data_IF_802570502329
#
_entry.id   IF_802570502329
#
_cell.length_a   1.000
_cell.length_b   1.000
_cell.length_c   1.000
_cell.angle_alpha   90.00
_cell.angle_beta   90.00
_cell.angle_gamma   90.00
#
_symmetry.space_group_name_H-M   'P 1'
#
loop_
_entity.id
_entity.type
_entity.pdbx_description
1 polymer ?
#
# COMPACT_ATOMS: atom_id res chain seq x y z
N UNK A 1 -4.53 -4.44 5.96
CA UNK A 1 -4.13 -3.92 4.41
C UNK A 1 -5.35 -2.73 4.50
N UNK A 2 -6.42 -3.15 4.97
CA UNK A 2 -7.36 -1.96 4.90
C UNK A 2 -7.67 -0.91 5.43
N UNK A 3 -6.76 -1.03 6.73
CA UNK A 3 -6.42 0.64 7.74
C UNK A 3 -5.78 1.07 6.76
N UNK A 4 -4.44 0.77 6.21
CA UNK A 4 -3.60 1.03 5.43
C UNK A 4 -3.73 2.04 4.14
N UNK A 5 -4.96 1.24 3.29
CA UNK A 5 -5.76 1.89 2.01
C UNK A 5 -6.31 3.41 2.42
N UNK A 6 -6.99 3.02 3.79
CA UNK A 6 -8.03 4.09 4.16
C UNK A 6 -6.58 5.19 5.11
N UNK A 7 -5.61 5.02 5.54
CA UNK A 7 -4.84 6.16 5.88
C UNK A 7 -3.82 6.53 4.51
N UNK A 8 -3.76 6.03 3.99
CA UNK A 8 -3.22 6.25 2.22
C UNK A 8 -4.53 6.92 1.17
N UNK A 9 -5.54 6.73 1.43
CA UNK A 9 -6.65 7.49 0.78
C UNK A 9 -6.97 9.03 1.43
N UNK A 10 -6.79 8.84 2.97
CA UNK A 10 -7.11 10.16 3.68
C UNK A 10 -5.77 10.99 3.46
N UNK A 11 -4.96 10.46 3.60
CA UNK A 11 -3.41 11.49 2.75
C UNK A 11 -3.82 11.60 1.73
N UNK A 12 -4.34 11.25 0.32
CA UNK A 12 -4.52 11.75 -0.58
C UNK A 12 -5.34 12.72 -0.97
N UNK A 13 -6.80 12.64 0.29
CA UNK A 13 -7.64 13.55 0.09
C UNK A 13 -7.29 15.03 0.50
N UNK A 14 -6.19 15.33 1.78
CA UNK A 14 -5.97 16.31 2.06
C UNK A 14 -4.57 16.92 1.87
N UNK A 15 -3.47 16.54 0.82
CA UNK A 15 -2.39 16.68 0.19
C UNK A 15 -2.21 18.23 0.05
N UNK A 16 -3.17 18.39 -0.51
CA UNK A 16 -3.50 19.94 -1.25
C UNK A 16 -4.07 21.05 -0.09
N UNK A 17 -4.29 20.73 1.23
CA UNK A 17 -4.68 21.04 2.33
C UNK A 17 -4.10 22.70 2.51
N UNK A 18 -4.27 24.04 2.36
CA UNK A 18 -3.58 25.12 2.76
C UNK A 18 -3.07 25.70 4.05
N UNK A 19 -3.55 24.34 5.11
CA UNK A 19 -3.19 24.56 6.11
C UNK A 19 -2.43 22.97 6.97
N UNK A 20 -1.97 22.05 5.51
CA UNK A 20 -1.66 20.57 5.97
C UNK A 20 -0.36 20.79 6.14
N UNK A 21 0.81 19.75 6.05
CA UNK A 21 2.06 19.57 6.35
C UNK A 21 2.83 19.96 5.09
N UNK A 22 2.32 20.10 3.71
CA UNK A 22 3.19 20.71 2.49
C UNK A 22 2.65 21.55 2.44
N UNK A 23 4.27 22.41 1.98
CA UNK A 23 3.91 23.97 2.03
C UNK A 23 3.08 24.29 1.25
N UNK A 24 2.25 25.36 1.26
CA UNK A 24 1.18 25.68 0.15
C UNK A 24 1.80 26.00 -1.73
N UNK A 25 3.26 26.30 -1.65
CA UNK A 25 3.87 27.24 -2.64
C UNK A 25 4.51 25.54 -3.18
N UNK A 26 4.66 24.83 -2.69
CA UNK A 26 5.16 23.25 -2.96
C UNK A 26 3.84 22.64 -3.76
N UNK A 27 2.71 22.61 -3.31
CA UNK A 27 1.86 22.71 -3.92
C UNK A 27 1.32 23.26 -5.12
N UNK A 28 0.90 24.70 -5.01
CA UNK A 28 0.55 25.39 -6.15
C UNK A 28 1.98 24.96 -7.08
N UNK A 29 3.25 24.43 -7.03
CA UNK A 29 4.40 24.63 -7.96
C UNK A 29 3.74 23.41 -8.53
N UNK A 30 3.33 22.10 -7.93
CA UNK A 30 3.24 20.84 -8.56
C UNK A 30 1.84 20.71 -9.61
N UNK A 31 0.65 21.88 -8.95
CA UNK A 31 -0.46 22.20 -9.94
C UNK A 31 -0.35 22.90 -11.35
N UNK A 32 0.75 24.11 -10.89
CA UNK A 32 0.69 24.97 -11.97
C UNK A 32 1.88 24.51 -13.16
N UNK A 33 2.99 23.84 -12.84
CA UNK A 33 4.31 23.28 -13.80
C UNK A 33 3.81 22.33 -14.53
N UNK A 34 3.60 22.34 -15.77
CA UNK A 34 2.97 21.35 -17.23
C UNK A 34 4.51 21.21 -17.43
N UNK A 35 3.87 19.74 -18.28
CA UNK A 35 5.10 18.73 -19.22
C UNK A 35 4.36 17.95 -20.02
N UNK A 36 5.09 17.89 -20.51
CA UNK A 36 5.13 16.40 -21.71
C UNK A 36 5.60 14.78 -20.91
N UNK A 37 4.76 14.16 -20.59
CA UNK A 37 5.26 12.55 -20.79
C UNK A 37 5.09 11.29 -21.51
N UNK A 38 5.52 10.78 -21.93
CA UNK A 38 5.45 9.79 -22.66
C UNK A 38 3.91 9.88 -23.76
N UNK A 39 4.05 11.19 -24.03
CA UNK A 39 3.11 11.77 -25.25
C UNK A 39 1.65 11.63 -24.66
N UNK A 40 1.43 12.59 -23.85
CA UNK A 40 0.43 13.34 -22.85
C UNK A 40 1.06 14.66 -22.55
N UNK A 41 0.90 15.36 -22.94
CA UNK A 41 1.00 16.89 -22.77
C UNK A 41 0.11 17.46 -21.57
N UNK A 42 0.39 18.51 -21.17
CA UNK A 42 0.29 19.16 -20.01
C UNK A 42 -0.63 18.56 -18.89
N UNK A 43 0.50 17.48 -18.54
CA UNK A 43 0.38 16.56 -17.39
C UNK A 43 1.54 17.49 -16.06
N UNK A 44 0.62 17.54 -14.91
CA UNK A 44 1.40 18.45 -14.16
C UNK A 44 1.94 16.99 -12.92
N UNK A 45 2.80 17.53 -11.62
CA UNK A 45 2.88 16.74 -10.67
C UNK A 45 2.38 16.50 -9.71
N UNK A 46 0.96 17.53 -9.98
CA UNK A 46 0.10 17.11 -8.96
C UNK A 46 -1.29 15.45 -9.65
N UNK A 47 -0.81 15.98 -11.06
CA UNK A 47 -1.73 14.41 -11.65
C UNK A 47 -0.58 13.41 -11.40
N UNK A 48 0.47 13.12 -11.43
CA UNK A 48 1.34 12.22 -11.44
C UNK A 48 0.65 11.57 -9.89
N UNK A 49 1.47 12.79 -8.97
CA UNK A 49 0.97 12.21 -7.87
C UNK A 49 -0.21 11.70 -7.31
N UNK A 50 -1.38 11.97 -7.73
CA UNK A 50 -2.86 12.07 -7.59
C UNK A 50 -2.80 10.78 -8.02
N UNK A 51 -2.18 10.08 -9.01
CA UNK A 51 -2.69 8.68 -9.93
C UNK A 51 -1.83 7.98 -9.63
N UNK A 52 -0.51 8.32 -9.03
CA UNK A 52 -0.14 6.97 -8.41
C UNK A 52 -0.57 6.70 -6.88
N UNK A 53 -0.88 7.75 -6.50
CA UNK A 53 -1.73 7.47 -4.90
C UNK A 53 -2.84 6.66 -5.20
N UNK A 54 -4.13 7.50 -5.98
CA UNK A 54 -5.42 6.15 -6.67
C UNK A 54 -4.51 4.76 -7.04
N UNK A 55 -4.00 4.22 -7.49
CA UNK A 55 -3.22 3.24 -7.54
C UNK A 55 -2.72 2.39 -6.74
N UNK A 56 -1.90 3.02 -5.41
CA UNK A 56 -1.55 2.62 -4.72
C UNK A 56 -2.58 2.27 -3.49
N UNK A 57 -3.46 2.75 -3.86
CA UNK A 57 -5.02 2.73 -3.02
C UNK A 57 -5.93 1.48 -3.39
N UNK A 58 -6.05 1.42 -4.49
CA UNK A 58 -6.39 0.32 -5.48
C UNK A 58 -5.97 -1.28 -4.89
N UNK A 59 -4.50 -1.17 -5.20
CA UNK A 59 -3.39 -2.18 -4.72
C UNK A 59 -3.52 -2.85 -3.81
N UNK A 60 -3.87 -1.57 -2.49
CA UNK A 60 -4.27 -2.44 -0.73
C UNK A 60 -5.24 -2.59 -0.96
N UNK A 61 -6.57 -2.27 -1.53
CA UNK A 61 -7.66 -2.98 -0.98
C UNK A 61 -7.72 -4.37 -2.15
N UNK A 62 -6.99 -4.39 -3.39
CA UNK A 62 -6.63 -5.63 -3.93
C UNK A 62 -5.86 -6.77 -3.27
N UNK A 63 -4.73 -6.40 -2.29
CA UNK A 63 -4.58 -7.79 -1.00
C UNK A 63 -5.34 -7.69 0.09
N UNK A 64 -6.15 -6.77 0.54
CA UNK A 64 -6.75 -6.95 1.25
C UNK A 64 -7.97 -7.86 0.80
N UNK A 65 -8.53 -7.78 -0.20
CA UNK A 65 -9.63 -8.55 -0.65
C UNK A 65 -8.97 -9.46 -1.19
N UNK A 66 -7.92 -9.96 -1.55
CA UNK A 66 -7.37 -11.52 -1.73
C UNK A 66 -7.26 -11.94 -0.54
N UNK A 67 -6.37 -10.99 1.20
CA UNK A 67 -6.43 -11.94 1.96
C UNK A 67 -7.35 -12.33 2.84
N UNK A 68 -8.53 -12.18 2.26
CA UNK A 68 -10.16 -12.31 2.70
C UNK A 68 -10.50 -13.29 1.85
N UNK A 69 -10.15 -13.13 0.62
CA UNK A 69 -10.70 -14.75 0.13
C UNK A 69 -10.07 -16.33 0.90
N UNK A 70 -8.69 -15.80 0.99
CA UNK A 70 -7.84 -17.03 1.37
C UNK A 70 -7.93 -17.08 2.91
N UNK A 71 -8.41 -15.95 3.73
CA UNK A 71 -9.06 -16.28 5.53
C UNK A 71 -9.45 -18.13 5.97
N UNK A 72 -10.37 -18.09 5.21
CA UNK A 72 -10.88 -19.59 5.40
C UNK A 72 -10.06 -21.11 4.72
N UNK A 73 -8.98 -20.74 4.06
CA UNK A 73 -8.64 -21.79 3.58
C UNK A 73 -7.32 -22.06 4.16
N UNK A 74 -6.75 -23.72 4.54
CA UNK A 74 -5.55 -24.20 4.49
C UNK A 74 -4.74 -24.91 3.90
N UNK A 75 -4.97 -24.97 2.32
CA UNK A 75 -4.80 -25.70 1.30
C UNK A 75 -2.94 -25.51 0.92
N UNK A 76 -2.31 -25.90 0.38
CA UNK A 76 -1.00 -26.41 0.27
C UNK A 76 -0.52 -24.91 -0.79
N UNK A 77 -1.68 -24.30 -1.68
CA UNK A 77 -1.87 -23.25 -2.86
C UNK A 77 -2.03 -22.12 -2.20
N UNK A 78 -2.63 -22.05 -0.74
CA UNK A 78 -2.97 -20.92 -0.14
C UNK A 78 -1.61 -20.47 0.76
N UNK A 79 -0.88 -21.20 0.97
CA UNK A 79 0.53 -21.08 2.16
C UNK A 79 1.23 -20.70 0.67
N UNK A 80 1.06 -21.37 -0.28
CA UNK A 80 2.43 -20.45 -1.35
C UNK A 80 1.67 -18.90 -1.64
N UNK A 81 0.51 -18.79 -1.72
CA UNK A 81 -0.02 -17.37 -2.00
C UNK A 81 0.23 -16.39 -0.91
N UNK A 82 -0.06 -16.76 0.48
CA UNK A 82 0.41 -16.04 1.64
C UNK A 82 2.17 -15.74 2.30
N UNK A 83 2.78 -16.87 1.42
CA UNK A 83 4.30 -16.48 1.21
C UNK A 83 4.43 -15.34 0.04
N UNK A 84 4.00 -15.35 -0.95
CA UNK A 84 4.24 -14.46 -2.32
C UNK A 84 3.08 -12.90 -1.64
N UNK A 85 2.51 -12.83 -0.70
CA UNK A 85 2.00 -11.88 -0.33
C UNK A 85 2.73 -11.19 0.66
N UNK A 86 3.10 -12.09 1.71
CA UNK A 86 3.89 -11.28 2.80
C UNK A 86 5.10 -11.15 2.10
N UNK A 87 5.89 -11.78 1.32
CA UNK A 87 7.07 -11.11 0.66
C UNK A 87 6.74 -9.47 0.04
N UNK A 88 5.67 -9.46 -0.86
CA UNK A 88 5.57 -8.34 -1.31
C UNK A 88 5.14 -6.85 -0.39
N UNK A 89 4.81 -7.66 1.02
CA UNK A 89 4.28 -6.46 2.10
C UNK A 89 5.25 -5.98 2.76
N UNK A 90 6.41 -7.01 2.75
CA UNK A 90 7.78 -6.50 3.17
C UNK A 90 8.32 -6.05 2.38
N UNK A 91 8.51 -6.22 1.34
CA UNK A 91 9.24 -5.26 0.20
C UNK A 91 8.51 -3.99 0.03
N UNK A 92 7.13 -3.92 -0.01
CA UNK A 92 6.26 -2.42 0.07
C UNK A 92 7.12 -2.01 1.50
N UNK A 93 7.07 -2.39 2.86
CA UNK A 93 7.48 -1.61 3.94
C UNK A 93 9.03 -0.91 3.81
N UNK A 94 9.86 -1.94 3.33
CA UNK A 94 11.54 -1.35 2.70
C UNK A 94 11.14 0.17 1.89
N UNK A 95 10.19 -0.20 1.14
CA UNK A 95 9.75 1.10 0.44
C UNK A 95 9.51 2.20 0.95
N UNK A 96 8.56 2.25 1.60
CA UNK A 96 8.00 2.80 2.15
C UNK A 96 9.06 3.62 3.72
N UNK A 97 9.65 2.66 4.25
CA UNK A 97 10.73 3.01 5.09
C UNK A 97 11.81 4.24 4.78
N UNK A 98 12.21 3.84 3.08
CA UNK A 98 12.75 4.97 2.96
C UNK A 98 12.53 5.91 2.22
N UNK A 99 11.18 6.17 2.07
CA UNK A 99 10.45 7.38 1.12
C UNK A 99 9.41 7.67 1.53
N UNK A 100 8.73 7.33 2.81
CA UNK A 100 7.67 7.88 3.82
C UNK A 100 7.95 7.90 4.86
N UNK A 101 6.58 8.37 5.63
CA UNK A 101 6.55 8.37 7.21
C UNK A 101 6.46 7.22 7.86
N UNK A 102 6.96 6.93 8.90
CA UNK A 102 6.92 5.27 10.23
C UNK A 102 5.76 5.17 10.12
N UNK A 103 4.38 5.79 10.13
CA UNK A 103 3.36 5.58 10.39
C UNK A 103 2.43 4.33 9.05
N UNK A 104 2.81 4.90 7.90
CA UNK A 104 2.99 3.82 6.54
C UNK A 104 3.43 2.63 7.15
N UNK A 105 4.86 2.45 7.32
CA UNK A 105 5.76 1.03 7.88
C UNK A 105 5.32 0.49 8.22
N UNK A 106 4.23 1.12 9.83
CA UNK A 106 3.56 0.29 10.90
C UNK A 106 2.58 -0.71 10.32
N UNK A 107 1.74 -0.48 9.23
CA UNK A 107 0.46 -1.25 8.47
C UNK A 107 1.58 -2.26 7.98
N UNK A 108 2.32 -2.01 7.27
CA UNK A 108 3.08 -3.27 6.54
C UNK A 108 3.55 -4.57 7.76
N UNK A 109 3.85 -3.93 8.54
CA UNK A 109 5.18 -4.58 9.77
C UNK A 109 3.75 -5.16 10.24
N UNK A 110 2.72 -5.02 10.91
CA UNK A 110 1.64 -5.71 11.25
C UNK A 110 1.09 -6.21 10.66
N UNK A 111 0.53 -6.21 8.88
CA UNK A 111 0.05 -6.91 7.79
C UNK A 111 1.49 -8.25 8.28
N UNK A 112 2.61 -7.79 7.64
CA UNK A 112 3.36 -9.34 7.10
C UNK A 112 3.58 -10.00 8.83
N UNK A 113 3.44 -9.74 9.60
CA UNK A 113 3.50 -10.32 11.11
C UNK A 113 2.44 -11.23 11.38
N UNK A 114 1.18 -10.42 10.99
CA UNK A 114 -0.01 -11.33 11.04
C UNK A 114 -0.12 -12.71 9.93
N UNK A 115 0.51 -12.42 8.99
CA UNK A 115 0.89 -13.46 7.79
C UNK A 115 1.33 -14.83 8.14
N UNK A 116 2.62 -13.90 8.65
CA UNK A 116 3.52 -15.15 9.14
C UNK A 116 3.02 -16.13 10.36
N UNK A 117 2.31 -15.43 11.49
CA UNK A 117 1.47 -15.61 12.61
C UNK A 117 0.26 -17.27 11.40
N UNK A 118 -0.03 -16.74 10.87
CA UNK A 118 -0.89 -17.29 10.22
C UNK A 118 -0.53 -18.65 9.20
N UNK A 119 0.83 -18.32 8.66
CA UNK A 119 1.41 -19.19 8.19
C UNK A 119 1.67 -20.55 8.88
N UNK A 120 2.37 -19.98 9.88
CA UNK A 120 3.17 -20.47 11.44
C UNK A 120 2.26 -21.95 11.51
N UNK A 121 0.98 -21.25 12.12
CA UNK A 121 -0.41 -22.11 12.15
C UNK A 121 -0.64 -22.69 11.38
N UNK A 122 -0.79 -22.97 9.88
CA UNK A 122 -1.13 -23.40 9.37
C UNK A 122 -0.27 -24.69 9.06
N UNK A 123 0.78 -24.53 9.30
CA UNK A 123 2.30 -25.61 8.84
C UNK A 123 2.45 -26.48 10.90
N UNK A 124 2.06 -25.51 11.77
CA UNK A 124 1.56 -26.72 13.16
C UNK A 124 0.38 -27.51 13.31
N UNK A 125 -0.50 -27.09 12.34
CA UNK A 125 -1.99 -28.08 12.06
C UNK A 125 -2.05 -29.11 11.41
N UNK A 126 -1.19 -28.87 10.17
CA UNK A 126 -1.12 -29.71 9.02
C UNK A 126 0.29 -31.06 9.48
N UNK A 127 0.62 -30.71 10.96
CA UNK A 127 1.53 -31.97 11.01
C UNK A 127 0.91 -32.92 12.33
N UNK A 128 -0.87 -32.77 12.52
CA UNK A 128 -1.79 -33.75 13.28
C UNK A 128 -2.11 -34.59 12.12
N UNK A 129 -2.06 -34.67 11.18
CA UNK A 129 -2.78 -36.09 10.20
C UNK A 129 -1.36 -37.00 9.77
#
# INVERSE_FOLDING_TARGET
>A
MLLHSFGHTFGLLTWQDPNGDIPIEVVQKMQNVKFSFMGKDGSTMADFYSGASYCGTLLLLLIAAILWTLSDRKDQLVVKQLWIIASAIVLLGIVEAIYFFPFAVSFCVISATLIFIALYKISTDGNIG
#
